data_IF_427335948097
#
_entry.id   IF_427335948097
#
_cell.length_a   1.000
_cell.length_b   1.000
_cell.length_c   1.000
_cell.angle_alpha   90.00
_cell.angle_beta   90.00
_cell.angle_gamma   90.00
#
_symmetry.space_group_name_H-M   'P 1'
#
loop_
_entity.id
_entity.type
_entity.pdbx_description
1 polymer ?
#
# COMPACT_ATOMS: atom_id res chain seq x y z
N UNK A 1 -30.04 3.35 6.04
CA UNK A 1 -31.05 4.00 6.49
C UNK A 1 -31.64 3.83 8.01
N UNK A 2 -30.09 4.50 9.07
CA UNK A 2 -30.76 4.81 10.10
C UNK A 2 -29.61 6.22 10.68
N UNK A 3 -30.14 7.24 11.62
CA UNK A 3 -30.47 8.48 11.90
C UNK A 3 -28.44 8.97 12.15
N UNK A 4 -27.73 9.60 11.64
CA UNK A 4 -26.94 10.15 11.77
C UNK A 4 -27.07 11.93 12.88
N UNK A 5 -26.85 11.24 14.06
CA UNK A 5 -26.75 12.60 14.88
C UNK A 5 -25.91 13.81 14.93
N UNK A 6 -26.50 15.07 14.32
CA UNK A 6 -25.90 16.56 14.47
C UNK A 6 -25.72 16.70 15.56
N UNK A 7 -24.77 16.39 16.62
CA UNK A 7 -23.70 17.58 17.28
C UNK A 7 -23.71 18.99 17.03
N UNK A 8 -24.83 19.71 17.20
CA UNK A 8 -24.48 20.77 17.46
C UNK A 8 -23.23 21.06 18.69
N UNK A 9 -22.36 21.55 17.91
CA UNK A 9 -21.27 22.02 19.48
C UNK A 9 -22.09 23.68 19.51
N UNK A 10 -22.41 23.76 20.93
CA UNK A 10 -22.78 24.79 21.44
C UNK A 10 -21.68 25.18 22.73
N UNK A 11 -20.84 26.38 21.84
CA UNK A 11 -20.09 26.90 22.29
C UNK A 11 -20.13 27.23 23.79
N UNK A 12 -19.15 27.01 25.09
CA UNK A 12 -19.56 27.49 25.94
C UNK A 12 -18.41 28.85 26.25
N UNK A 13 -18.44 29.27 25.13
CA UNK A 13 -18.05 30.69 25.52
C UNK A 13 -19.02 31.94 25.90
N UNK A 14 -20.15 31.75 25.65
CA UNK A 14 -21.27 32.24 26.01
C UNK A 14 -21.45 32.71 27.45
N UNK A 15 -21.38 32.01 28.06
CA UNK A 15 -21.58 32.06 29.52
C UNK A 15 -20.21 32.74 30.62
N UNK A 16 -19.55 32.91 29.98
CA UNK A 16 -18.41 33.67 30.10
C UNK A 16 -18.37 35.49 30.41
N UNK A 17 -18.80 35.74 29.22
CA UNK A 17 -19.10 37.24 29.28
C UNK A 17 -20.17 37.61 29.70
N UNK A 18 -21.39 37.08 30.26
CA UNK A 18 -22.43 37.40 31.12
C UNK A 18 -21.89 37.52 32.27
N UNK A 19 -20.79 36.65 32.93
CA UNK A 19 -20.68 36.60 34.59
C UNK A 19 -19.62 38.03 34.42
N UNK A 20 -19.08 38.28 33.61
CA UNK A 20 -17.67 39.19 33.61
C UNK A 20 -18.52 40.84 34.13
N UNK A 21 -20.06 41.11 33.44
CA UNK A 21 -20.09 42.03 33.74
C UNK A 21 -20.89 42.19 34.54
N UNK A 22 -21.49 41.45 36.01
CA UNK A 22 -22.05 41.65 36.85
C UNK A 22 -20.92 42.02 37.47
N UNK A 23 -19.96 41.52 38.04
CA UNK A 23 -18.98 42.27 39.26
C UNK A 23 -17.85 43.02 39.21
N UNK A 24 -18.12 43.84 38.17
CA UNK A 24 -17.51 45.16 37.77
C UNK A 24 -17.99 46.30 38.31
N UNK A 25 -19.73 45.92 38.71
CA UNK A 25 -20.85 46.37 39.44
C UNK A 25 -20.23 47.15 40.80
N UNK A 26 -19.70 45.63 41.32
CA UNK A 26 -19.68 45.53 42.99
C UNK A 26 -18.30 46.31 43.53
N UNK A 27 -17.37 46.37 43.00
CA UNK A 27 -16.07 46.95 43.24
C UNK A 27 -16.15 48.56 43.16
N UNK A 28 -17.21 49.04 42.50
CA UNK A 28 -17.27 50.76 42.56
C UNK A 28 -17.91 51.11 44.07
N UNK A 29 -18.20 50.56 44.99
CA UNK A 29 -19.00 50.88 46.29
C UNK A 29 -18.29 50.79 46.74
N UNK A 30 -16.75 50.73 47.21
CA UNK A 30 -16.00 50.54 48.41
C UNK A 30 -15.16 52.17 48.03
N UNK A 31 -15.32 52.83 47.69
CA UNK A 31 -14.96 54.08 47.23
C UNK A 31 -15.90 54.80 48.02
N UNK A 32 -14.74 55.89 49.24
CA UNK A 32 -15.44 56.19 50.09
C UNK A 32 -16.76 57.05 50.29
N UNK A 33 -17.67 57.02 51.21
CA UNK A 33 -19.39 57.34 51.09
C UNK A 33 -19.36 58.78 50.62
N UNK A 34 -18.42 59.95 50.24
CA UNK A 34 -18.18 61.40 50.09
C UNK A 34 -18.34 61.78 48.36
N UNK A 35 -17.35 60.30 47.71
CA UNK A 35 -17.44 60.40 45.99
C UNK A 35 -19.00 59.32 45.91
N UNK A 36 -19.20 58.51 46.61
CA UNK A 36 -20.36 57.74 46.16
C UNK A 36 -21.67 58.82 46.08
N UNK A 37 -21.84 59.48 47.28
CA UNK A 37 -22.75 60.54 46.87
C UNK A 37 -23.09 61.79 45.96
N UNK A 38 -21.51 62.14 45.42
CA UNK A 38 -21.73 62.76 44.08
C UNK A 38 -21.97 62.37 43.10
N UNK A 39 -22.16 60.99 43.01
CA UNK A 39 -22.14 60.05 41.71
C UNK A 39 -23.49 59.39 41.62
N UNK A 40 -24.44 59.46 42.51
CA UNK A 40 -25.86 59.10 42.08
C UNK A 40 -27.00 60.86 42.56
N UNK A 41 -26.11 61.52 43.14
CA UNK A 41 -27.08 62.77 43.79
C UNK A 41 -27.72 63.70 42.80
N UNK A 42 -28.87 63.69 42.20
CA UNK A 42 -29.48 64.03 41.24
C UNK A 42 -30.25 65.62 42.20
N UNK A 43 -29.51 66.42 42.49
CA UNK A 43 -30.03 67.60 42.96
C UNK A 43 -29.65 68.80 41.73
N UNK A 44 -31.09 69.35 41.27
CA UNK A 44 -31.33 70.42 40.37
C UNK A 44 -30.80 72.13 40.31
N UNK A 45 -30.24 71.65 41.80
CA UNK A 45 -30.33 73.05 42.06
C UNK A 45 -29.08 73.87 42.76
N UNK A 46 -27.97 73.92 42.03
CA UNK A 46 -26.73 74.26 41.90
C UNK A 46 -26.27 74.72 40.81
N UNK A 47 -26.83 75.16 40.35
CA UNK A 47 -25.66 76.15 38.71
C UNK A 47 -24.86 76.84 39.16
N UNK A 48 -23.63 75.93 38.71
CA UNK A 48 -22.08 76.86 38.60
C UNK A 48 -22.22 76.90 37.08
N UNK A 49 -21.74 77.58 36.89
CA UNK A 49 -21.78 78.01 35.26
C UNK A 49 -20.57 77.54 34.41
N UNK A 50 -19.83 76.88 34.88
CA UNK A 50 -18.47 75.97 34.29
C UNK A 50 -18.26 75.08 33.59
N UNK A 51 -18.46 75.01 32.13
CA UNK A 51 -18.12 73.90 31.62
C UNK A 51 -17.23 72.97 31.88
N UNK A 52 -16.41 73.04 32.84
CA UNK A 52 -15.18 72.63 33.47
C UNK A 52 -15.85 71.44 34.46
N UNK A 53 -16.69 71.12 35.11
CA UNK A 53 -17.92 70.29 35.66
C UNK A 53 -18.36 69.21 34.90
N UNK A 54 -19.08 69.87 34.40
CA UNK A 54 -19.64 68.65 33.22
C UNK A 54 -18.23 67.97 32.32
N UNK A 55 -17.48 68.68 31.96
CA UNK A 55 -16.10 68.47 31.53
C UNK A 55 -15.37 66.95 32.30
N UNK A 56 -15.50 67.12 33.61
CA UNK A 56 -14.63 66.60 34.48
C UNK A 56 -15.65 65.27 34.92
N UNK A 57 -17.44 65.10 35.11
CA UNK A 57 -17.95 64.39 35.19
C UNK A 57 -18.18 63.26 33.82
N UNK A 58 -18.00 64.21 32.69
CA UNK A 58 -17.83 63.35 31.46
C UNK A 58 -16.48 62.33 31.40
N UNK A 59 -15.50 63.16 32.07
CA UNK A 59 -13.78 62.26 32.06
C UNK A 59 -13.68 60.92 33.35
N UNK A 60 -14.41 61.07 34.47
CA UNK A 60 -14.77 59.96 35.43
C UNK A 60 -15.60 58.95 35.32
N UNK A 61 -17.03 59.56 34.08
CA UNK A 61 -17.58 58.08 33.27
C UNK A 61 -16.69 57.70 32.39
N UNK A 62 -15.98 57.88 31.44
CA UNK A 62 -15.28 57.68 30.53
C UNK A 62 -14.17 56.44 30.99
N UNK A 63 -13.69 56.96 31.87
CA UNK A 63 -12.32 56.63 33.03
C UNK A 63 -12.83 54.94 33.48
N UNK A 64 -14.24 55.30 34.35
CA UNK A 64 -14.37 54.12 35.34
C UNK A 64 -15.04 53.24 34.11
N UNK A 65 -15.70 53.35 32.58
CA UNK A 65 -16.05 52.51 32.10
C UNK A 65 -15.13 51.81 31.46
N UNK A 66 -13.71 52.65 30.71
CA UNK A 66 -12.20 52.16 30.56
C UNK A 66 -11.91 51.10 31.97
N UNK A 67 -12.09 51.72 32.84
CA UNK A 67 -11.25 50.75 34.13
C UNK A 67 -11.89 49.90 34.02
N UNK A 68 -13.13 49.67 34.10
CA UNK A 68 -13.79 48.58 34.24
C UNK A 68 -14.02 47.29 33.44
N UNK A 69 -13.72 47.42 31.85
CA UNK A 69 -13.89 47.17 30.62
C UNK A 69 -11.81 46.45 30.72
N UNK A 70 -11.16 47.30 31.26
CA UNK A 70 -10.07 47.04 30.88
C UNK A 70 -9.59 45.98 32.31
N UNK A 71 -10.06 45.61 33.27
CA UNK A 71 -10.36 45.16 34.24
C UNK A 71 -11.06 43.19 33.64
N UNK A 72 -12.06 44.05 33.09
CA UNK A 72 -12.60 42.72 32.60
C UNK A 72 -12.23 41.60 31.68
N UNK A 73 -11.35 42.72 30.60
CA UNK A 73 -10.85 41.75 29.93
C UNK A 73 -9.52 40.93 30.54
N UNK A 74 -8.96 42.02 31.06
CA UNK A 74 -8.01 41.16 31.95
C UNK A 74 -7.61 39.99 32.72
N UNK A 75 -9.48 40.10 33.31
CA UNK A 75 -9.65 38.68 34.24
C UNK A 75 -10.44 38.02 32.88
N UNK A 76 -10.65 38.11 32.06
CA UNK A 76 -11.05 37.22 30.90
C UNK A 76 -10.16 36.75 30.29
N UNK A 77 -8.70 37.66 29.97
CA UNK A 77 -7.53 37.16 29.22
C UNK A 77 -6.62 36.15 30.34
N UNK A 78 -6.51 36.12 31.81
CA UNK A 78 -5.68 35.07 32.47
C UNK A 78 -6.91 33.70 32.41
N UNK A 79 -8.08 33.95 32.66
CA UNK A 79 -8.96 32.37 32.05
C UNK A 79 -8.72 32.22 30.88
N UNK A 80 -8.75 32.16 29.77
CA UNK A 80 -8.30 32.08 28.49
C UNK A 80 -7.13 30.67 28.62
N UNK A 81 -7.06 30.30 26.88
CA UNK A 81 -6.03 29.59 26.81
C UNK A 81 -4.72 30.32 26.71
N UNK A 82 -4.82 31.28 26.44
CA UNK A 82 -3.47 32.41 25.64
C UNK A 82 -3.14 32.72 27.60
N UNK A 83 -3.46 32.97 28.63
CA UNK A 83 -3.09 33.35 29.40
C UNK A 83 -2.88 32.35 30.63
N UNK A 84 -2.35 31.12 29.92
CA UNK A 84 -2.36 29.46 30.66
C UNK A 84 -0.55 29.59 31.21
N UNK A 85 0.12 30.23 30.96
CA UNK A 85 1.46 30.56 31.14
C UNK A 85 1.88 31.17 32.05
N UNK A 86 1.13 32.55 32.18
CA UNK A 86 1.24 33.32 33.94
C UNK A 86 0.34 32.91 34.48
N UNK A 87 -1.05 31.92 34.73
CA UNK A 87 -1.70 31.15 35.59
C UNK A 87 -0.96 30.54 36.09
N UNK A 88 0.01 29.65 35.37
CA UNK A 88 0.91 28.60 36.10
C UNK A 88 1.86 28.96 36.95
N UNK A 89 2.79 30.59 36.71
CA UNK A 89 3.52 30.73 37.43
C UNK A 89 2.96 31.18 38.50
N UNK A 90 1.86 31.89 38.47
CA UNK A 90 0.60 32.82 39.59
C UNK A 90 0.35 31.44 40.51
N UNK A 91 0.00 30.38 39.98
CA UNK A 91 -0.45 29.65 41.08
C UNK A 91 1.13 28.25 41.78
N UNK A 92 1.83 28.59 41.19
CA UNK A 92 3.39 27.99 41.42
C UNK A 92 3.52 29.30 42.46
N UNK A 93 3.89 30.25 42.52
CA UNK A 93 4.11 31.55 43.47
C UNK A 93 3.30 31.09 44.82
N UNK A 94 1.77 31.00 44.61
CA UNK A 94 0.98 30.85 45.64
C UNK A 94 1.07 29.54 46.66
N UNK A 95 1.80 28.29 46.14
CA UNK A 95 1.45 27.27 46.27
C UNK A 95 3.09 27.49 47.13
N UNK A 96 4.62 27.72 46.81
CA UNK A 96 5.73 28.44 47.20
C UNK A 96 5.34 28.77 48.52
N UNK A 97 4.38 30.48 48.64
CA UNK A 97 4.09 31.04 49.33
C UNK A 97 3.41 30.48 50.74
N UNK A 98 2.16 29.56 50.40
CA UNK A 98 1.48 28.51 51.46
C UNK A 98 2.39 27.63 52.06
N UNK A 99 3.63 26.94 51.42
CA UNK A 99 4.47 26.40 51.88
C UNK A 99 5.16 26.97 52.79
N UNK A 100 5.78 27.75 51.96
CA UNK A 100 6.37 28.54 53.53
C UNK A 100 5.91 29.28 54.68
N UNK A 101 4.06 29.39 54.49
CA UNK A 101 3.43 29.61 55.61
C UNK A 101 3.17 28.35 56.84
N UNK A 102 2.95 27.54 56.07
CA UNK A 102 3.49 25.99 56.70
C UNK A 102 4.02 25.48 57.22
N UNK A 103 5.34 25.92 56.73
CA UNK A 103 6.83 25.65 57.24
C UNK A 103 7.55 26.53 58.60
N UNK A 104 6.58 27.49 58.37
CA UNK A 104 7.44 28.68 59.44
C UNK A 104 5.81 29.11 60.66
N UNK A 105 5.21 28.78 60.59
CA UNK A 105 4.02 29.04 60.99
C UNK A 105 3.66 28.00 61.78
N UNK A 106 4.33 27.82 63.32
CA UNK A 106 3.53 26.61 63.85
C UNK A 106 2.25 27.10 64.98
N UNK A 107 1.03 27.69 64.54
CA UNK A 107 0.49 27.79 64.59
C UNK A 107 -0.97 27.77 63.87
N UNK A 108 -2.41 27.88 64.13
CA UNK A 108 -3.53 27.50 63.48
C UNK A 108 -3.86 28.00 61.98
N UNK A 109 -2.97 28.81 61.15
CA UNK A 109 -2.78 29.40 60.16
C UNK A 109 -2.09 28.76 59.33
N UNK A 110 -0.72 28.54 59.70
CA UNK A 110 0.39 27.62 59.09
C UNK A 110 -0.39 26.13 59.31
N UNK A 111 -1.03 25.15 60.04
CA UNK A 111 -1.55 23.85 60.09
C UNK A 111 -3.28 24.17 58.60
N UNK A 112 -3.25 24.91 58.92
CA UNK A 112 -4.69 25.12 58.03
C UNK A 112 -3.93 25.55 56.57
N UNK A 113 -2.98 26.49 56.37
CA UNK A 113 -2.08 25.79 54.94
C UNK A 113 -1.89 24.79 54.44
N UNK A 114 -0.84 24.14 55.39
CA UNK A 114 -0.87 22.67 55.35
C UNK A 114 -1.80 21.64 55.23
N UNK A 115 -2.82 21.78 55.82
CA UNK A 115 -4.06 20.81 55.53
C UNK A 115 -4.58 20.96 54.23
N UNK A 116 -4.82 22.08 53.57
CA UNK A 116 -5.06 22.81 52.30
C UNK A 116 -4.13 22.07 50.97
N UNK A 117 -2.38 22.26 51.39
CA UNK A 117 -1.99 22.00 49.99
C UNK A 117 -1.51 20.54 49.95
N UNK A 118 -1.93 19.41 51.48
CA UNK A 118 -2.33 18.28 51.35
C UNK A 118 -3.42 17.56 50.52
N UNK A 119 -4.23 18.43 50.92
CA UNK A 119 -5.64 18.17 50.15
C UNK A 119 -5.94 18.56 48.35
N UNK A 120 -4.78 19.54 48.46
CA UNK A 120 -4.83 20.07 46.46
C UNK A 120 -3.85 19.08 45.99
N UNK A 121 -2.57 18.30 46.84
CA UNK A 121 -1.64 17.52 46.12
C UNK A 121 -2.50 16.22 46.53
N UNK A 122 -3.24 15.65 47.43
CA UNK A 122 -3.83 14.51 47.02
C UNK A 122 -4.79 14.14 45.70
N UNK A 123 -5.53 15.47 45.47
CA UNK A 123 -6.34 15.63 44.74
C UNK A 123 -5.92 15.43 43.25
N UNK A 124 -4.60 16.01 43.26
CA UNK A 124 -3.84 15.93 41.88
C UNK A 124 -3.35 15.12 41.80
N UNK A 125 -2.78 14.04 42.52
CA UNK A 125 -2.32 12.78 42.85
C UNK A 125 -3.70 11.62 42.24
N UNK A 126 -4.49 11.80 42.59
CA UNK A 126 -5.68 10.91 42.41
C UNK A 126 -6.03 11.31 41.02
N UNK A 127 -6.15 12.67 40.72
CA UNK A 127 -6.79 13.14 39.03
C UNK A 127 -5.64 12.30 38.10
N UNK A 128 -4.45 12.64 38.53
CA UNK A 128 -3.52 11.85 38.03
C UNK A 128 -3.06 10.77 37.44
N UNK A 129 -3.61 9.86 38.17
CA UNK A 129 -3.85 8.34 38.30
C UNK A 129 -5.27 7.81 37.65
N UNK A 130 -6.09 8.79 37.97
CA UNK A 130 -7.45 8.16 38.07
C UNK A 130 -7.27 8.18 35.48
N UNK A 131 -6.93 9.27 35.94
CA UNK A 131 -6.67 10.50 34.40
C UNK A 131 -5.75 9.31 33.23
N UNK A 132 -4.69 8.86 33.72
CA UNK A 132 -3.98 7.74 33.37
C UNK A 132 -4.93 6.42 33.38
N UNK A 133 -5.50 6.15 34.31
CA UNK A 133 -6.10 4.57 33.80
C UNK A 133 -7.52 5.10 33.20
N UNK A 134 -7.76 6.50 32.75
CA UNK A 134 -9.23 6.52 31.94
C UNK A 134 -8.83 6.31 30.42
N UNK A 135 -7.62 7.08 30.56
CA UNK A 135 -6.75 6.46 28.95
C UNK A 135 -6.08 5.46 28.51
N UNK A 136 -6.06 4.50 29.57
CA UNK A 136 -5.89 3.62 29.27
C UNK A 136 -7.16 2.32 28.55
N UNK A 137 -8.24 2.70 29.39
CA UNK A 137 -9.36 2.25 28.93
C UNK A 137 -9.86 2.73 27.27
N UNK A 138 -9.39 3.84 26.75
CA UNK A 138 -9.75 4.14 25.45
C UNK A 138 -8.46 3.62 24.59
N UNK A 139 -7.53 2.89 24.64
CA UNK A 139 -6.87 2.39 24.06
C UNK A 139 -6.88 1.08 23.32
N UNK A 140 -7.10 0.66 22.12
CA UNK A 140 -7.62 -0.46 21.67
C UNK A 140 -6.03 -1.18 21.97
N UNK A 141 -6.00 -1.88 22.71
CA UNK A 141 -4.65 -3.42 22.78
C UNK A 141 -4.22 -4.06 21.38
N UNK A 142 -2.96 -3.43 21.12
CA UNK A 142 -2.32 -3.87 19.95
C UNK A 142 -1.54 -4.96 20.21
N UNK A 143 -1.91 -6.12 21.34
CA UNK A 143 -1.20 -7.04 21.32
C UNK A 143 -0.89 -8.06 20.06
N UNK A 144 -2.44 -8.54 19.77
CA UNK A 144 -2.24 -9.34 18.67
C UNK A 144 -2.27 -8.53 17.37
N UNK A 145 -1.77 -7.18 17.25
CA UNK A 145 -2.24 -6.42 15.62
C UNK A 145 -2.38 -5.14 16.00
N UNK A 146 -2.35 -4.11 15.36
CA UNK A 146 -2.26 -2.96 14.91
C UNK A 146 -3.57 -2.49 13.76
N UNK A 147 -3.82 -3.97 13.21
CA UNK A 147 -4.86 -3.73 12.00
C UNK A 147 -5.64 -2.96 11.97
N UNK A 148 -5.99 -1.84 11.69
CA UNK A 148 -8.01 -1.31 11.33
C UNK A 148 -8.04 -0.95 9.90
N UNK A 149 -9.39 -0.49 10.49
CA UNK A 149 -10.36 0.20 9.21
C UNK A 149 -9.82 0.98 8.47
N UNK A 150 -9.39 1.24 7.14
CA UNK A 150 -9.16 2.77 6.47
C UNK A 150 -9.90 3.81 6.95
N UNK A 151 -9.63 4.90 7.27
CA UNK A 151 -10.83 6.14 7.47
C UNK A 151 -10.39 6.81 6.36
N UNK A 152 -11.16 7.79 5.89
CA UNK A 152 -11.41 8.40 4.55
C UNK A 152 -10.25 9.41 4.96
N UNK A 153 -10.00 9.94 5.59
CA UNK A 153 -8.67 10.83 6.04
C UNK A 153 -7.32 9.82 5.60
N UNK A 154 -7.88 8.77 6.21
CA UNK A 154 -6.39 8.46 6.00
C UNK A 154 -6.03 7.68 4.64
N UNK A 155 -6.71 7.11 3.97
CA UNK A 155 -6.83 7.25 2.69
C UNK A 155 -6.14 8.38 1.52
N UNK A 156 -6.63 9.40 2.01
CA UNK A 156 -6.17 10.74 1.40
C UNK A 156 -4.83 11.13 1.71
N UNK A 157 -4.66 10.87 2.91
CA UNK A 157 -3.05 11.26 3.67
C UNK A 157 -1.97 10.07 2.74
N UNK A 158 -2.92 8.58 2.66
CA UNK A 158 -1.69 7.61 1.92
C UNK A 158 -1.98 8.10 0.54
N UNK A 159 -2.38 9.01 -0.20
CA UNK A 159 -2.42 9.21 -1.60
C UNK A 159 -3.45 8.32 -2.53
N UNK A 160 -3.82 7.44 -1.54
CA UNK A 160 -4.79 6.54 -2.35
C UNK A 160 -6.27 6.43 -3.14
N UNK A 161 -6.63 7.64 -2.90
CA UNK A 161 -7.37 8.27 -3.30
C UNK A 161 -7.26 9.12 -4.87
N UNK A 162 -8.27 8.79 -5.74
CA UNK A 162 -7.93 9.35 -7.08
C UNK A 162 -7.65 8.09 -8.08
N UNK A 163 -7.19 8.03 -9.49
CA UNK A 163 -7.87 7.07 -10.74
C UNK A 163 -6.42 6.78 -11.15
N UNK A 164 -5.19 6.89 -10.14
CA UNK A 164 -3.62 6.62 -9.96
C UNK A 164 -3.56 4.88 -9.88
N UNK A 165 -3.14 3.84 -10.74
CA UNK A 165 -2.34 2.41 -10.39
C UNK A 165 -3.57 1.60 -10.62
N UNK A 166 -3.60 0.27 -10.06
CA UNK A 166 -4.49 -0.30 -9.66
C UNK A 166 -5.78 -0.17 -8.80
N UNK A 167 -6.97 0.19 -9.58
CA UNK A 167 -8.03 0.02 -8.70
C UNK A 167 -8.72 -0.95 -7.52
N UNK A 168 -8.68 -0.73 -6.63
CA UNK A 168 -8.61 -1.52 -5.65
C UNK A 168 -10.24 -1.48 -5.31
N UNK A 169 -11.21 -0.55 -5.46
CA UNK A 169 -12.82 0.30 -5.10
C UNK A 169 -12.92 1.40 -5.09
N UNK A 170 -14.40 1.96 -4.29
CA UNK A 170 -14.71 3.16 -4.16
C UNK A 170 -14.58 3.44 -2.83
N UNK A 171 -14.68 4.76 -2.79
CA UNK A 171 -15.12 5.41 -1.14
C UNK A 171 -16.23 6.36 -1.76
N UNK A 172 -17.02 6.61 -0.26
CA UNK A 172 -17.75 7.92 -0.57
C UNK A 172 -16.99 9.04 0.49
N UNK A 173 -16.76 9.96 -0.67
CA UNK A 173 -15.41 11.47 0.15
C UNK A 173 -16.67 12.55 -0.33
N UNK A 174 -17.08 13.55 0.63
CA UNK A 174 -17.65 15.12 0.06
C UNK A 174 -18.78 14.53 -0.40
N UNK A 175 -19.90 13.64 -0.45
CA UNK A 175 -20.78 12.93 -1.20
C UNK A 175 -20.76 12.71 -2.88
N UNK A 176 -19.34 12.25 -3.04
CA UNK A 176 -18.54 11.98 -4.09
C UNK A 176 -18.77 10.18 -4.13
N UNK A 177 -18.61 9.47 -4.68
CA UNK A 177 -18.08 8.32 -4.75
C UNK A 177 -16.50 8.52 -5.83
N UNK A 178 -15.55 8.10 -5.19
CA UNK A 178 -14.23 8.19 -5.46
C UNK A 178 -13.45 7.29 -5.87
N UNK A 179 -13.11 6.86 -6.54
CA UNK A 179 -11.91 5.50 -6.49
C UNK A 179 -10.59 5.33 -5.35
N UNK A 180 -10.37 4.43 -5.39
CA UNK A 180 -9.28 4.35 -4.30
C UNK A 180 -8.71 3.31 -5.43
N UNK A 181 -7.47 3.47 -5.06
CA UNK A 181 -6.56 2.67 -6.16
C UNK A 181 -5.03 2.66 -5.63
N UNK A 182 -4.13 1.73 -6.19
CA UNK A 182 -2.47 1.34 -5.24
C UNK A 182 -1.71 2.03 -6.40
N UNK A 183 -0.93 2.46 -6.59
CA UNK A 183 -0.09 2.72 -7.40
C UNK A 183 1.12 2.52 -7.35
N UNK A 184 1.56 1.55 -5.75
CA UNK A 184 2.44 1.18 -5.77
C UNK A 184 3.18 -0.64 -6.59
N UNK A 185 4.58 -0.44 -6.39
CA UNK A 185 5.32 -1.64 -7.13
C UNK A 185 5.11 -3.08 -6.46
N UNK A 186 3.92 -3.59 -5.70
CA UNK A 186 3.67 -4.64 -4.58
C UNK A 186 2.76 -5.61 -5.76
N UNK A 187 3.24 -7.05 -5.38
CA UNK A 187 2.01 -7.92 -5.62
C UNK A 187 0.10 -7.72 -5.36
N UNK A 188 -0.26 -7.91 -5.98
CA UNK A 188 -1.90 -7.61 -5.20
C UNK A 188 -2.34 -9.34 -5.67
N UNK A 189 -3.37 -9.78 -4.11
CA UNK A 189 -3.83 -10.80 -4.40
C UNK A 189 -5.42 -10.15 -3.90
N UNK A 190 -6.43 -11.28 -4.57
CA UNK A 190 -7.86 -10.82 -4.40
C UNK A 190 -7.94 -12.60 -4.55
N UNK A 191 -8.86 -12.72 -3.39
CA UNK A 191 -9.30 -13.82 -2.40
C UNK A 191 -10.80 -13.37 -3.13
N UNK A 192 -11.69 -14.40 -3.98
CA UNK A 192 -12.67 -13.86 -4.31
C UNK A 192 -13.74 -15.17 -4.50
N UNK A 193 -14.35 -15.91 -3.68
CA UNK A 193 -15.14 -17.07 -4.49
C UNK A 193 -15.95 -17.20 -5.76
N UNK A 194 -16.40 -17.92 -6.22
CA UNK A 194 -17.26 -18.43 -7.64
C UNK A 194 -18.35 -17.88 -7.22
N UNK A 195 -18.76 -16.72 -8.22
CA UNK A 195 -19.83 -15.77 -8.68
C UNK A 195 -19.79 -14.76 -7.67
N UNK A 196 -18.65 -14.50 -6.88
CA UNK A 196 -18.97 -13.21 -6.50
C UNK A 196 -18.29 -12.04 -6.93
N UNK A 197 -18.49 -11.35 -8.44
CA UNK A 197 -18.18 -10.86 -9.40
C UNK A 197 -16.75 -10.31 -9.36
N UNK A 198 -15.42 -11.59 -9.05
CA UNK A 198 -14.30 -10.67 -9.48
C UNK A 198 -13.63 -9.92 -10.96
N UNK A 199 -14.65 -10.80 -11.93
CA UNK A 199 -14.75 -10.30 -13.10
C UNK A 199 -14.93 -8.42 -13.28
N UNK A 200 -16.30 -8.42 -12.73
CA UNK A 200 -16.80 -7.36 -12.75
C UNK A 200 -16.59 -6.11 -12.21
N UNK A 201 -16.52 -6.95 -10.66
CA UNK A 201 -16.06 -5.90 -9.88
C UNK A 201 -14.38 -5.16 -9.81
N UNK A 202 -13.40 -6.28 -10.64
CA UNK A 202 -12.12 -6.00 -10.35
C UNK A 202 -11.28 -6.36 -11.01
N UNK A 203 -11.16 -7.43 -12.26
CA UNK A 203 -10.57 -7.28 -13.33
C UNK A 203 -10.67 -6.30 -15.07
N UNK A 204 -12.05 -6.31 -14.79
CA UNK A 204 -12.28 -5.59 -15.95
C UNK A 204 -12.32 -4.30 -15.44
N UNK A 205 -12.38 -3.47 -14.63
CA UNK A 205 -12.55 -2.32 -14.17
C UNK A 205 -11.25 -1.65 -13.91
N UNK A 206 -10.30 -2.64 -13.66
CA UNK A 206 -8.66 -2.47 -14.34
C UNK A 206 -8.27 -2.45 -15.55
N UNK A 207 -8.82 -3.62 -16.41
CA UNK A 207 -8.51 -3.84 -17.77
C UNK A 207 -8.96 -2.61 -18.53
N UNK A 208 -10.18 -1.82 -17.77
CA UNK A 208 -10.26 -0.52 -19.01
C UNK A 208 -9.98 0.85 -18.64
N UNK A 209 -9.11 0.81 -17.08
CA UNK A 209 -8.52 2.09 -16.89
C UNK A 209 -7.24 2.06 -16.32
N UNK A 210 -6.62 1.08 -16.72
CA UNK A 210 -5.10 0.79 -16.00
C UNK A 210 -4.58 1.39 -17.71
N UNK A 211 -3.11 2.00 -17.95
CA UNK A 211 -2.83 2.44 -19.18
C UNK A 211 -1.81 2.17 -19.16
N UNK A 212 -0.63 1.09 -18.18
CA UNK A 212 0.01 0.37 -18.67
C UNK A 212 -0.38 -0.72 -19.72
N UNK A 213 0.99 -1.97 -19.98
CA UNK A 213 0.83 -3.10 -20.89
C UNK A 213 0.20 -4.00 -19.11
N UNK A 214 -0.79 -4.68 -20.24
CA UNK A 214 -1.31 -6.11 -19.38
C UNK A 214 -1.16 -7.37 -20.34
N UNK A 215 -0.72 -7.86 -19.66
CA UNK A 215 -0.97 -9.71 -19.94
C UNK A 215 -2.02 -10.29 -19.10
N UNK A 216 -2.71 -10.70 -19.79
CA UNK A 216 -4.02 -11.45 -19.44
C UNK A 216 -4.01 -12.77 -19.76
N UNK A 217 -3.64 -13.85 -18.68
CA UNK A 217 -4.67 -15.14 -19.04
C UNK A 217 -6.10 -15.58 -18.34
N UNK A 218 -6.52 -15.22 -19.90
CA UNK A 218 -8.31 -15.54 -20.10
C UNK A 218 -8.68 -16.61 -20.92
N UNK A 219 -9.04 -17.58 -19.75
CA UNK A 219 -9.37 -18.99 -20.47
C UNK A 219 -10.71 -19.41 -20.67
N UNK A 220 -11.51 -17.74 -20.72
CA UNK A 220 -13.01 -17.62 -20.94
C UNK A 220 -13.04 -17.00 -22.25
N UNK A 221 -11.96 -15.86 -22.58
CA UNK A 221 -11.93 -14.92 -23.57
C UNK A 221 -12.93 -13.92 -23.37
N UNK A 222 -13.53 -13.60 -22.20
CA UNK A 222 -14.51 -12.71 -21.40
C UNK A 222 -14.04 -11.13 -21.46
N UNK A 223 -12.99 -11.35 -20.75
CA UNK A 223 -11.89 -10.11 -20.52
C UNK A 223 -11.48 -9.52 -22.55
N UNK A 224 -11.17 -10.13 -22.99
CA UNK A 224 -10.87 -9.92 -24.26
C UNK A 224 -11.73 -9.42 -25.22
N UNK A 225 -12.84 -10.20 -25.16
CA UNK A 225 -14.26 -10.02 -25.48
C UNK A 225 -15.10 -8.44 -25.50
N UNK A 226 -15.12 -8.18 -23.70
CA UNK A 226 -15.02 -7.00 -23.20
C UNK A 226 -14.42 -5.73 -23.31
N UNK A 227 -12.93 -5.79 -23.37
CA UNK A 227 -11.83 -4.71 -22.82
C UNK A 227 -11.18 -4.23 -24.04
N UNK A 228 -11.07 -5.24 -25.42
CA UNK A 228 -10.16 -5.60 -26.55
C UNK A 228 -10.42 -3.92 -26.67
N UNK A 229 -11.42 -3.62 -27.48
CA UNK A 229 -12.50 -2.20 -28.13
C UNK A 229 -11.61 -1.31 -26.96
N UNK A 230 -11.76 -1.08 -25.92
CA UNK A 230 -11.44 -0.19 -24.83
C UNK A 230 -9.88 0.23 -24.58
N UNK A 231 -9.26 -0.77 -25.00
CA UNK A 231 -7.49 -1.03 -24.19
C UNK A 231 -7.06 -0.32 -26.35
N UNK A 232 -7.53 -0.51 -27.49
CA UNK A 232 -7.48 0.41 -28.41
C UNK A 232 -7.18 1.20 -28.82
N UNK A 233 -8.63 2.01 -28.27
CA UNK A 233 -9.08 3.12 -27.74
C UNK A 233 -8.00 3.85 -27.21
N UNK A 234 -7.50 3.10 -26.32
CA UNK A 234 -6.56 3.94 -25.21
C UNK A 234 -4.77 4.20 -26.30
N UNK A 235 -4.88 3.45 -27.63
CA UNK A 235 -3.95 3.76 -27.89
C UNK A 235 -2.87 2.63 -27.95
N UNK A 236 -3.53 1.67 -27.16
CA UNK A 236 -2.45 0.23 -27.20
C UNK A 236 -2.90 -0.93 -27.96
N UNK A 237 -2.08 -1.51 -28.84
CA UNK A 237 -2.03 -3.01 -29.15
C UNK A 237 -2.48 -3.67 -28.36
N UNK A 238 -3.42 -4.45 -28.90
CA UNK A 238 -3.97 -5.89 -28.02
C UNK A 238 -3.83 -6.86 -29.41
N UNK A 239 -2.86 -7.91 -28.70
CA UNK A 239 -3.12 -8.95 -29.11
C UNK A 239 -3.77 -10.09 -28.46
N UNK A 240 -4.21 -10.89 -29.05
CA UNK A 240 -5.15 -12.13 -28.75
C UNK A 240 -4.27 -13.98 -29.03
N UNK A 241 -3.38 -14.45 -28.08
CA UNK A 241 -3.21 -15.53 -28.58
C UNK A 241 -4.03 -16.18 -28.16
N UNK A 242 -5.07 -16.85 -29.28
CA UNK A 242 -6.34 -17.69 -29.27
C UNK A 242 -6.15 -19.06 -30.03
N UNK A 243 -5.62 -19.94 -29.55
CA UNK A 243 -5.51 -21.15 -30.90
C UNK A 243 -6.60 -21.74 -31.51
N UNK A 244 -7.59 -21.60 -31.13
CA UNK A 244 -9.14 -22.19 -30.99
C UNK A 244 -10.24 -20.70 -31.59
N UNK A 245 -9.48 -19.65 -31.45
CA UNK A 245 -10.16 -18.59 -31.88
C UNK A 245 -11.75 -18.17 -30.96
N UNK A 246 -11.97 -18.25 -29.33
CA UNK A 246 -12.97 -18.00 -28.97
C UNK A 246 -13.29 -17.00 -28.68
N UNK A 247 -12.39 -16.28 -28.62
CA UNK A 247 -12.52 -14.94 -28.56
C UNK A 247 -12.05 -13.47 -29.59
N UNK A 248 -10.90 -14.01 -30.00
CA UNK A 248 -10.30 -12.94 -30.27
C UNK A 248 -10.98 -11.92 -31.97
N UNK A 249 -11.23 -13.35 -32.66
CA UNK A 249 -12.91 -12.60 -34.16
C UNK A 249 -13.31 -11.88 -33.42
N UNK A 250 -14.57 -12.26 -32.75
CA UNK A 250 -15.26 -11.52 -31.94
C UNK A 250 -15.09 -10.36 -31.25
N UNK A 251 -13.79 -10.35 -30.60
CA UNK A 251 -13.27 -9.14 -30.21
C UNK A 251 -12.92 -7.70 -31.44
N UNK A 252 -12.82 -8.33 -32.23
CA UNK A 252 -12.21 -7.42 -33.63
C UNK A 252 -10.74 -7.49 -33.63
N UNK A 253 -10.09 -8.92 -32.87
CA UNK A 253 -8.45 -8.74 -32.79
C UNK A 253 -8.54 -9.89 -34.39
N UNK A 254 -8.04 -9.69 -34.51
CA UNK A 254 -6.97 -11.05 -35.77
C UNK A 254 -6.22 -11.61 -34.48
N UNK A 255 -6.71 -13.07 -34.38
CA UNK A 255 -5.91 -14.05 -33.47
C UNK A 255 -4.20 -14.03 -34.28
N UNK A 256 -3.58 -13.79 -32.85
CA UNK A 256 -1.93 -13.31 -32.58
C UNK A 256 -1.84 -15.03 -32.91
N UNK A 257 -0.30 -14.97 -33.39
CA UNK A 257 0.85 -16.60 -33.12
C UNK A 257 1.79 -16.08 -32.20
N UNK A 258 2.51 -17.18 -31.49
CA UNK A 258 3.29 -16.79 -30.76
C UNK A 258 4.16 -18.32 -30.80
N UNK A 259 5.70 -18.24 -31.75
CA UNK A 259 6.38 -19.39 -31.36
C UNK A 259 6.98 -18.80 -30.21
N UNK A 260 7.37 -20.08 -29.08
CA UNK A 260 8.75 -19.76 -28.26
C UNK A 260 10.04 -19.72 -29.08
N UNK A 261 10.28 -20.89 -30.05
CA UNK A 261 11.19 -20.98 -30.52
C UNK A 261 12.32 -19.78 -30.71
N UNK A 262 11.46 -18.59 -31.45
CA UNK A 262 11.66 -17.44 -31.77
C UNK A 262 12.79 -16.87 -30.97
N UNK A 263 12.98 -17.11 -29.82
CA UNK A 263 14.08 -16.73 -28.61
C UNK A 263 14.78 -17.89 -29.04
N UNK A 264 15.30 -18.62 -29.43
CA UNK A 264 16.09 -19.54 -29.57
C UNK A 264 17.23 -19.22 -30.87
N UNK A 265 18.34 -18.25 -30.50
CA UNK A 265 18.93 -18.15 -31.97
C UNK A 265 20.26 -18.45 -31.97
N UNK A 266 21.20 -18.89 -33.50
CA UNK A 266 21.92 -19.45 -33.84
C UNK A 266 23.28 -18.79 -33.01
N UNK A 267 23.00 -17.17 -33.11
CA UNK A 267 24.20 -16.47 -32.83
C UNK A 267 24.17 -16.09 -31.42
N UNK A 268 23.12 -16.07 -30.24
CA UNK A 268 23.06 -15.90 -29.08
C UNK A 268 23.76 -17.08 -28.29
N UNK A 269 24.82 -16.48 -27.84
CA UNK A 269 25.43 -16.96 -26.68
C UNK A 269 24.27 -17.74 -25.55
N UNK A 270 23.63 -17.07 -25.28
CA UNK A 270 22.55 -17.68 -23.99
C UNK A 270 21.25 -18.64 -24.28
N UNK A 271 21.72 -19.15 -25.94
CA UNK A 271 20.84 -19.64 -26.60
C UNK A 271 20.77 -21.45 -25.84
N UNK A 272 21.32 -22.03 -25.52
CA UNK A 272 21.27 -23.44 -24.63
C UNK A 272 20.32 -22.71 -23.93
N UNK A 273 20.70 -21.79 -22.87
CA UNK A 273 20.07 -21.40 -21.51
C UNK A 273 18.61 -20.99 -21.99
N UNK A 274 18.54 -20.46 -22.97
CA UNK A 274 16.94 -19.73 -23.21
C UNK A 274 16.45 -21.96 -24.07
N UNK A 275 16.96 -22.49 -24.43
CA UNK A 275 16.76 -23.99 -24.81
C UNK A 275 16.03 -24.97 -23.36
N UNK A 276 17.43 -24.16 -22.31
CA UNK A 276 16.64 -25.07 -21.03
C UNK A 276 15.56 -23.72 -20.32
N UNK A 277 15.36 -23.05 -20.20
CA UNK A 277 14.19 -22.40 -19.82
C UNK A 277 12.83 -23.40 -20.66
N UNK A 278 13.10 -23.24 -22.28
CA UNK A 278 11.54 -23.87 -22.28
C UNK A 278 11.71 -25.34 -22.20
N UNK A 279 12.54 -26.00 -22.16
CA UNK A 279 12.42 -27.09 -21.74
C UNK A 279 12.05 -27.59 -20.22
N UNK A 280 12.65 -26.80 -19.09
CA UNK A 280 11.61 -26.65 -17.65
C UNK A 280 10.22 -26.35 -18.02
N UNK A 281 9.82 -25.29 -18.89
CA UNK A 281 8.55 -24.91 -18.44
C UNK A 281 7.80 -25.90 -19.47
N UNK A 282 7.99 -27.03 -20.53
CA UNK A 282 7.53 -28.33 -20.65
C UNK A 282 7.18 -29.31 -19.57
N UNK A 283 8.31 -29.98 -18.63
CA UNK A 283 8.17 -30.73 -18.22
C UNK A 283 7.79 -30.62 -16.81
N UNK A 284 5.82 -31.14 -16.63
CA UNK A 284 5.70 -31.02 -15.41
C UNK A 284 6.52 -31.57 -14.39
N UNK A 285 6.74 -30.80 -13.52
CA UNK A 285 7.33 -31.05 -12.22
C UNK A 285 6.35 -32.15 -11.25
N UNK A 286 6.62 -33.35 -11.00
CA UNK A 286 5.78 -33.70 -10.09
C UNK A 286 6.89 -34.32 -8.77
N UNK A 287 6.14 -33.76 -7.41
CA UNK A 287 6.00 -33.80 -6.19
C UNK A 287 6.47 -35.88 -6.08
N UNK A 288 6.04 -36.58 -6.92
CA UNK A 288 5.90 -38.03 -6.44
C UNK A 288 7.11 -39.03 -7.05
N UNK A 289 7.58 -37.99 -8.19
CA UNK A 289 8.40 -38.60 -9.08
C UNK A 289 10.22 -38.74 -8.56
N UNK A 290 11.05 -39.55 -9.30
CA UNK A 290 12.37 -39.22 -9.16
C UNK A 290 13.22 -37.96 -9.85
N UNK A 291 13.90 -36.82 -8.96
CA UNK A 291 14.08 -35.92 -9.99
C UNK A 291 14.67 -35.74 -11.06
N UNK A 292 15.54 -37.09 -11.11
CA UNK A 292 16.95 -37.65 -11.90
C UNK A 292 16.04 -37.91 -13.49
N UNK A 293 14.61 -38.60 -13.48
CA UNK A 293 13.86 -38.41 -14.99
C UNK A 293 13.85 -36.93 -15.26
N UNK A 294 13.05 -36.22 -14.64
CA UNK A 294 13.03 -34.75 -15.13
C UNK A 294 13.80 -34.07 -15.17
N UNK A 295 14.98 -34.14 -15.12
CA UNK A 295 16.22 -33.51 -15.49
C UNK A 295 16.75 -34.54 -16.64
N UNK A 296 16.68 -35.30 -16.90
CA UNK A 296 17.23 -36.32 -18.00
C UNK A 296 16.26 -35.78 -19.56
N UNK A 297 14.87 -35.68 -19.00
CA UNK A 297 13.89 -35.27 -19.85
C UNK A 297 14.24 -33.68 -20.81
N UNK A 298 14.67 -32.35 -19.31
CA UNK A 298 14.41 -31.62 -19.84
C UNK A 298 16.07 -31.56 -20.85
N UNK A 299 16.70 -32.25 -20.21
CA UNK A 299 18.61 -32.01 -21.55
C UNK A 299 18.23 -33.04 -22.33
N UNK A 300 17.39 -33.72 -22.77
CA UNK A 300 16.61 -34.09 -24.10
C UNK A 300 15.99 -33.62 -25.05
N UNK A 301 15.04 -32.93 -24.08
CA UNK A 301 14.30 -31.74 -25.09
C UNK A 301 14.66 -30.34 -24.94
N UNK A 302 15.84 -30.03 -24.54
CA UNK A 302 16.61 -28.92 -24.24
C UNK A 302 17.77 -29.36 -26.07
N UNK A 303 18.22 -30.42 -25.29
CA UNK A 303 18.52 -30.90 -27.11
C UNK A 303 18.50 -31.03 -28.23
N UNK A 304 16.86 -31.59 -28.06
CA UNK A 304 16.02 -31.58 -29.82
C UNK A 304 15.81 -29.56 -29.87
N UNK A 305 15.18 -29.18 -29.23
CA UNK A 305 14.77 -27.68 -29.14
C UNK A 305 16.63 -26.78 -30.24
N UNK A 306 17.52 -27.09 -29.27
CA UNK A 306 18.57 -26.79 -29.93
C UNK A 306 19.31 -27.07 -31.50
N UNK A 307 18.60 -28.49 -31.60
CA UNK A 307 18.62 -29.05 -33.25
C UNK A 307 17.60 -28.86 -33.67
N UNK A 308 16.70 -28.52 -33.95
CA UNK A 308 15.12 -27.51 -34.63
C UNK A 308 15.99 -26.10 -34.88
N UNK A 309 16.11 -25.48 -33.46
CA UNK A 309 16.41 -24.11 -33.85
C UNK A 309 17.84 -23.93 -34.89
N UNK A 310 18.57 -24.79 -34.73
CA UNK A 310 20.19 -24.60 -35.51
C UNK A 310 20.56 -25.02 -36.76
N UNK A 311 19.72 -26.32 -36.63
CA UNK A 311 20.00 -27.26 -38.28
C UNK A 311 18.91 -26.43 -39.14
N UNK A 312 19.73 -26.31 -40.32
CA UNK A 312 19.44 -25.93 -41.79
C UNK A 312 18.16 -27.06 -42.15
N UNK A 313 17.98 -27.99 -41.78
CA UNK A 313 17.05 -29.01 -42.37
C UNK A 313 15.38 -28.31 -42.20
N UNK A 314 15.35 -27.43 -40.41
CA UNK A 314 14.52 -26.98 -39.80
C UNK A 314 14.29 -25.69 -39.99
N UNK A 315 14.48 -24.71 -40.72
CA UNK A 315 14.65 -23.52 -41.40
C UNK A 315 13.53 -23.10 -41.37
N UNK A 316 12.80 -23.54 -42.61
CA UNK A 316 10.94 -23.14 -42.42
C UNK A 316 10.06 -23.74 -41.63
N UNK A 317 10.33 -24.39 -40.88
CA UNK A 317 9.66 -24.98 -39.79
C UNK A 317 10.38 -25.34 -37.99
N UNK A 318 11.08 -23.97 -38.17
CA UNK A 318 11.62 -23.67 -36.35
C UNK A 318 10.26 -23.44 -35.65
N UNK A 319 9.44 -24.44 -34.86
CA UNK A 319 8.39 -24.29 -34.11
C UNK A 319 8.61 -25.61 -33.31
N UNK A 320 7.74 -25.57 -31.77
CA UNK A 320 7.50 -26.64 -31.14
C UNK A 320 7.05 -27.30 -31.53
N UNK A 321 6.45 -27.58 -32.53
CA UNK A 321 5.16 -28.92 -33.29
C UNK A 321 6.37 -29.42 -33.72
N UNK A 322 7.31 -28.96 -34.48
CA UNK A 322 8.33 -29.98 -35.44
C UNK A 322 9.81 -30.65 -33.95
N UNK A 323 9.51 -30.02 -32.94
CA UNK A 323 10.66 -30.68 -31.66
C UNK A 323 10.13 -32.11 -31.73
N UNK A 324 8.91 -32.67 -31.24
CA UNK A 324 8.82 -34.34 -31.37
C UNK A 324 8.95 -34.83 -33.36
N UNK A 325 9.05 -34.18 -34.15
CA UNK A 325 9.21 -34.54 -35.28
C UNK A 325 10.54 -35.01 -35.24
N UNK A 326 11.78 -34.32 -34.99
CA UNK A 326 12.87 -33.84 -34.64
C UNK A 326 13.24 -35.38 -33.91
N UNK A 327 12.65 -35.83 -32.50
CA UNK A 327 12.71 -36.80 -32.22
C UNK A 327 12.62 -37.94 -32.85
N UNK A 328 11.40 -38.58 -33.81
CA UNK A 328 11.21 -39.35 -34.47
C UNK A 328 12.00 -39.27 -35.52
N UNK A 329 12.64 -38.26 -36.06
CA UNK A 329 13.62 -38.50 -36.94
C UNK A 329 15.07 -39.03 -36.83
N UNK A 330 15.45 -38.93 -35.74
CA UNK A 330 16.38 -39.08 -34.62
C UNK A 330 16.32 -41.01 -34.35
N UNK A 331 15.39 -41.35 -34.82
CA UNK A 331 14.91 -42.76 -34.14
C UNK A 331 14.16 -42.90 -33.07
N UNK A 332 13.30 -43.83 -32.68
CA UNK A 332 13.30 -44.66 -31.28
C UNK A 332 14.55 -44.98 -30.77
N UNK A 333 14.37 -44.77 -29.26
CA UNK A 333 15.36 -45.53 -28.59
C UNK A 333 15.50 -46.85 -28.75
N UNK A 334 14.70 -47.76 -28.56
CA UNK A 334 15.04 -48.99 -29.52
C UNK A 334 15.80 -49.05 -30.75
N UNK A 335 15.41 -48.58 -31.63
CA UNK A 335 16.26 -48.33 -33.42
C UNK A 335 17.60 -47.99 -32.48
N UNK A 336 17.87 -46.50 -31.73
CA UNK A 336 19.00 -46.31 -31.88
C UNK A 336 19.90 -47.08 -30.95
N UNK A 337 19.58 -48.14 -30.10
CA UNK A 337 20.30 -48.60 -29.14
C UNK A 337 20.08 -50.23 -30.02
N UNK A 338 19.20 -50.51 -30.98
CA UNK A 338 19.53 -51.55 -31.91
C UNK A 338 20.41 -51.54 -32.17
N UNK A 339 20.79 -50.42 -33.11
CA UNK A 339 21.55 -49.53 -34.05
C UNK A 339 22.74 -49.74 -33.67
N UNK A 340 23.07 -49.23 -32.29
CA UNK A 340 24.29 -49.08 -31.32
C UNK A 340 24.66 -50.66 -30.82
N UNK A 341 23.87 -50.96 -30.55
CA UNK A 341 24.10 -52.78 -30.60
C UNK A 341 24.76 -53.56 -31.83
N UNK A 342 24.08 -53.24 -32.86
CA UNK A 342 24.34 -53.96 -34.38
C UNK A 342 25.76 -52.79 -34.83
N UNK A 343 26.13 -51.82 -34.26
CA UNK A 343 27.61 -51.10 -34.60
C UNK A 343 28.50 -51.93 -33.75
N UNK A 344 28.05 -52.04 -32.28
CA UNK A 344 29.31 -52.98 -31.63
C UNK A 344 29.82 -54.08 -31.80
N UNK A 345 28.98 -55.26 -32.13
CA UNK A 345 28.59 -56.49 -32.54
C UNK A 345 28.68 -56.87 -34.12
N UNK A 346 28.84 -55.67 -34.83
CA UNK A 346 29.40 -55.73 -36.21
C UNK A 346 28.37 -56.49 -37.38
N UNK A 347 27.08 -56.52 -36.72
CA UNK A 347 25.82 -56.87 -37.37
C UNK A 347 25.34 -56.48 -38.45
N UNK A 348 25.19 -55.37 -38.34
CA UNK A 348 24.98 -54.21 -40.07
C UNK A 348 26.09 -53.92 -40.35
N UNK A 349 26.75 -54.00 -41.59
CA UNK A 349 28.35 -53.21 -41.93
C UNK A 349 27.80 -51.76 -42.98
N UNK A 350 27.08 -51.69 -43.40
CA UNK A 350 26.25 -50.65 -44.56
C UNK A 350 25.45 -49.58 -43.84
N UNK A 351 25.38 -48.43 -44.19
CA UNK A 351 24.57 -47.34 -43.58
C UNK A 351 22.86 -47.68 -43.92
N UNK A 352 22.73 -48.09 -44.98
CA UNK A 352 21.40 -47.66 -45.80
C UNK A 352 20.98 -49.20 -43.97
N UNK A 353 21.62 -49.99 -43.99
CA UNK A 353 21.18 -50.98 -42.92
C UNK A 353 20.73 -50.58 -41.25
N UNK A 354 20.43 -49.20 -41.44
CA UNK A 354 20.48 -48.52 -39.88
C UNK A 354 19.44 -47.78 -39.82
N UNK A 355 18.59 -48.02 -38.63
CA UNK A 355 17.50 -47.13 -38.62
C UNK A 355 17.15 -45.99 -38.42
N UNK A 356 18.66 -45.52 -37.54
CA UNK A 356 18.72 -44.20 -37.21
C UNK A 356 19.47 -42.95 -37.90
N UNK A 357 18.83 -42.02 -38.01
CA UNK A 357 20.22 -40.68 -38.76
C UNK A 357 21.72 -40.88 -37.91
N UNK A 358 21.23 -41.00 -36.88
CA UNK A 358 22.91 -41.01 -35.94
C UNK A 358 23.53 -42.41 -36.32
N UNK A 359 23.30 -43.65 -36.07
CA UNK A 359 23.90 -44.47 -36.82
C UNK A 359 24.22 -44.68 -38.10
N UNK A 360 23.48 -44.02 -39.58
CA UNK A 360 24.15 -43.86 -40.58
C UNK A 360 24.98 -43.10 -40.67
N UNK A 361 24.71 -42.31 -39.86
CA UNK A 361 25.99 -41.29 -39.80
C UNK A 361 27.40 -41.51 -39.59
N UNK A 362 27.23 -42.25 -38.30
CA UNK A 362 28.12 -43.27 -37.97
C UNK A 362 28.63 -44.22 -39.00
N UNK A 363 28.23 -44.72 -39.14
CA UNK A 363 28.40 -46.12 -39.99
C UNK A 363 29.31 -45.00 -41.58
N UNK A 364 28.62 -44.22 -41.68
CA UNK A 364 29.26 -43.06 -43.21
C UNK A 364 31.03 -42.69 -42.65
N UNK A 365 30.81 -42.64 -41.56
CA UNK A 365 32.34 -42.14 -41.35
C UNK A 365 33.24 -43.06 -40.31
N UNK A 366 32.72 -44.38 -40.15
CA UNK A 366 33.43 -45.38 -39.48
C UNK A 366 34.36 -45.74 -39.72
N UNK A 367 35.30 -45.56 -40.80
CA UNK A 367 36.93 -45.39 -41.42
C UNK A 367 37.46 -44.51 -40.36
N UNK A 368 36.70 -43.27 -40.08
CA UNK A 368 37.42 -42.16 -39.79
C UNK A 368 37.29 -42.47 -37.86
N UNK A 369 35.95 -42.98 -37.82
CA UNK A 369 35.80 -43.26 -36.26
C UNK A 369 36.87 -44.30 -35.57
N UNK A 370 37.10 -45.61 -36.89
CA UNK A 370 37.95 -46.73 -36.06
C UNK A 370 39.45 -45.99 -35.92
N UNK A 371 40.09 -45.03 -36.53
CA UNK A 371 41.18 -45.09 -36.31
C UNK A 371 41.29 -43.67 -35.47
N UNK A 372 39.89 -43.25 -35.09
CA UNK A 372 40.37 -42.41 -33.59
C UNK A 372 40.17 -43.02 -32.35
N UNK A 373 39.34 -44.04 -32.72
CA UNK A 373 39.23 -45.36 -31.43
C UNK A 373 40.19 -45.73 -31.61
N UNK A 374 40.56 -46.15 -32.54
CA UNK A 374 42.55 -47.30 -32.73
C UNK A 374 43.53 -46.15 -31.43
N UNK A 375 43.19 -44.88 -32.26
CA UNK A 375 44.57 -43.70 -30.90
C UNK A 375 44.16 -43.83 -30.13
N UNK A 376 42.91 -43.66 -29.82
CA UNK A 376 42.46 -43.70 -27.91
C UNK A 376 42.58 -44.61 -27.25
N UNK A 377 43.21 -46.16 -28.09
CA UNK A 377 43.41 -47.19 -27.12
C UNK A 377 42.37 -48.21 -27.15
N UNK A 378 41.20 -47.71 -27.74
CA UNK A 378 39.97 -48.55 -27.21
C UNK A 378 39.32 -49.33 -28.21
N UNK A 379 39.89 -49.72 -29.18
CA UNK A 379 40.04 -50.89 -30.01
C UNK A 379 41.17 -51.26 -30.60
N UNK A 380 41.16 -52.93 -30.48
CA UNK A 380 42.52 -53.35 -30.74
C UNK A 380 42.50 -53.74 -32.22
N UNK A 381 44.32 -53.71 -32.68
CA UNK A 381 44.34 -53.68 -33.96
C UNK A 381 43.69 -55.62 -34.64
N UNK A 382 42.79 -55.50 -35.08
CA UNK A 382 42.18 -56.67 -35.67
C UNK A 382 43.22 -57.60 -36.44
N UNK A 383 43.99 -58.94 -36.01
CA UNK A 383 44.86 -59.93 -36.61
C UNK A 383 43.89 -59.88 -37.70
N UNK A 384 44.04 -59.61 -39.33
CA UNK A 384 43.97 -60.73 -40.48
C UNK A 384 43.68 -61.89 -40.49
#
# INVERSE_FOLDING_TARGET
>A
MKRVSKKNGRDGSRWIWGAGIGAATVVAMTAGGAAAQGLFDFNPYHYDSNGQYRAWMTVSRVTLMAGATGVGFAIGWLFSPAGKELRAVLMALALIFASLIAAINSGPVGWSAAALLAVIGFAYGVGYYIGQALRGLGTTPTTFGSAQWASVPHLAEQKLLGRNGIRLGTVSYEGNHVPFCYSGDRHLFTYAPTRTGKGVSHIVPNLLSHKGSVLVIDVKGENCLITAKARQDMGQEVMAIDPWDIAATQAGVTPARFNPLDWVHVNDPDAPENAMLLADALVQKHDKGEPFWQEEAKALIQGLILLVAFDATYEDKRNLGTVPDAWTAVGTADAFFEDIDALLSGTANRPEDFQTQAAKQWAALKATNDKILKRLGWIGDQKE
#
